data_IF_108201214419
#
_entry.id   IF_108201214419
#
_cell.length_a   1.000
_cell.length_b   1.000
_cell.length_c   1.000
_cell.angle_alpha   90.00
_cell.angle_beta   90.00
_cell.angle_gamma   90.00
#
_symmetry.space_group_name_H-M   'P 1'
#
loop_
_entity.id
_entity.type
_entity.pdbx_description
1 polymer ?
#
# COMPACT_ATOMS: atom_id res chain seq x y z
N UNK A 1 -5.96 -18.58 -23.87
CA UNK A 1 -5.89 -16.80 -22.89
C UNK A 1 -5.18 -15.94 -23.48
N UNK A 2 -5.84 -14.68 -23.33
CA UNK A 2 -5.33 -13.45 -24.18
C UNK A 2 -4.96 -12.11 -23.30
N UNK A 3 -4.14 -11.56 -23.43
CA UNK A 3 -3.67 -10.67 -22.53
C UNK A 3 -4.81 -9.36 -22.17
N UNK A 4 -5.83 -9.54 -23.32
CA UNK A 4 -7.32 -8.82 -22.34
C UNK A 4 -7.42 -9.76 -21.52
N UNK A 5 -7.57 -11.08 -21.19
CA UNK A 5 -8.12 -11.96 -19.89
C UNK A 5 -6.96 -11.41 -18.58
N UNK A 6 -6.03 -11.04 -18.71
CA UNK A 6 -5.20 -11.10 -17.14
C UNK A 6 -4.97 -9.99 -17.19
N UNK A 7 -5.71 -8.58 -17.88
CA UNK A 7 -5.85 -7.34 -17.50
C UNK A 7 -7.41 -7.08 -17.01
N UNK A 8 -7.47 -8.19 -16.75
CA UNK A 8 -9.16 -7.70 -16.94
C UNK A 8 -9.91 -7.07 -17.83
N UNK A 9 -9.64 -7.03 -18.76
CA UNK A 9 -9.89 -5.97 -19.77
C UNK A 9 -9.91 -4.78 -19.72
N UNK A 10 -9.00 -4.03 -18.63
CA UNK A 10 -8.50 -2.96 -18.72
C UNK A 10 -7.79 -2.17 -19.87
N UNK A 11 -8.03 -1.32 -20.60
CA UNK A 11 -7.65 -0.78 -22.11
C UNK A 11 -6.72 0.29 -21.61
N UNK A 12 -6.62 0.48 -20.17
CA UNK A 12 -5.80 1.39 -19.99
C UNK A 12 -4.13 0.08 -19.12
N UNK A 13 -4.63 -0.59 -18.87
CA UNK A 13 -3.42 -1.86 -18.57
C UNK A 13 -2.86 -2.41 -19.45
N UNK A 14 -3.78 -2.34 -20.73
CA UNK A 14 -3.33 -3.32 -21.89
C UNK A 14 -2.43 -1.99 -22.92
N UNK A 15 -2.76 -0.98 -22.76
CA UNK A 15 -2.07 0.16 -23.64
C UNK A 15 -0.48 0.15 -23.09
N UNK A 16 -0.67 0.35 -21.76
CA UNK A 16 0.81 0.48 -20.86
C UNK A 16 1.36 -0.91 -20.73
N UNK A 17 1.10 -2.17 -20.93
CA UNK A 17 1.97 -3.30 -22.03
C UNK A 17 2.37 -3.01 -23.03
N UNK A 18 1.64 -2.57 -24.27
CA UNK A 18 1.73 -2.41 -25.10
C UNK A 18 3.27 -1.04 -25.26
N UNK A 19 3.29 -0.47 -24.38
CA UNK A 19 4.34 0.60 -24.54
C UNK A 19 5.29 0.13 -23.65
N UNK A 20 5.30 -0.74 -23.15
CA UNK A 20 6.48 -2.13 -22.32
C UNK A 20 6.98 -2.84 -23.55
N UNK A 21 6.60 -3.20 -24.57
CA UNK A 21 6.81 -4.38 -25.27
C UNK A 21 6.50 -5.47 -24.73
N UNK A 22 5.49 -5.64 -23.56
CA UNK A 22 5.60 -6.86 -23.12
C UNK A 22 4.29 -7.54 -23.95
N UNK A 23 4.21 -8.51 -24.31
CA UNK A 23 3.64 -9.63 -25.12
C UNK A 23 3.16 -10.80 -23.88
N UNK A 24 2.26 -11.57 -24.04
CA UNK A 24 1.89 -12.90 -23.42
C UNK A 24 2.64 -13.71 -22.89
N UNK A 25 4.10 -14.30 -23.69
CA UNK A 25 4.93 -14.54 -23.88
C UNK A 25 5.89 -14.29 -22.77
N UNK A 26 6.30 -12.93 -23.08
CA UNK A 26 7.10 -12.36 -22.14
C UNK A 26 6.76 -12.36 -21.01
N UNK A 27 5.66 -12.42 -20.68
CA UNK A 27 4.71 -12.31 -19.00
C UNK A 27 4.86 -13.74 -18.72
N UNK A 28 4.75 -14.89 -19.20
CA UNK A 28 5.07 -15.97 -18.98
C UNK A 28 6.55 -16.59 -18.82
N UNK A 29 7.29 -15.79 -19.57
CA UNK A 29 8.70 -16.47 -18.73
C UNK A 29 9.13 -15.65 -17.59
N UNK A 30 8.75 -14.32 -17.59
CA UNK A 30 9.13 -13.32 -16.26
C UNK A 30 8.09 -14.07 -15.16
N UNK A 31 6.59 -14.56 -15.19
CA UNK A 31 6.06 -15.27 -14.33
C UNK A 31 6.72 -16.66 -14.14
N UNK A 32 7.41 -17.38 -14.76
CA UNK A 32 8.33 -18.62 -14.19
C UNK A 32 9.28 -18.44 -13.63
N UNK A 33 10.04 -17.08 -14.15
CA UNK A 33 11.42 -17.16 -12.67
C UNK A 33 11.29 -17.08 -11.49
N UNK A 34 9.64 -15.82 -11.50
CA UNK A 34 9.18 -15.19 -10.14
C UNK A 34 8.21 -16.63 -9.16
N UNK A 35 7.79 -17.17 -10.15
CA UNK A 35 6.94 -18.23 -9.34
C UNK A 35 8.42 -19.67 -8.60
N UNK A 36 9.45 -19.78 -9.70
CA UNK A 36 10.10 -20.66 -9.17
C UNK A 36 10.81 -19.99 -7.94
N UNK A 37 11.24 -18.74 -7.92
CA UNK A 37 11.82 -18.04 -6.60
C UNK A 37 10.87 -18.24 -5.62
N UNK A 38 9.83 -18.33 -5.58
CA UNK A 38 8.64 -17.99 -4.48
C UNK A 38 8.67 -19.53 -4.12
N UNK A 39 8.78 -20.55 -4.49
CA UNK A 39 8.23 -21.52 -4.24
C UNK A 39 9.96 -22.19 -4.02
N UNK A 40 10.97 -22.00 -4.38
CA UNK A 40 12.29 -22.31 -3.66
C UNK A 40 12.71 -21.54 -2.56
N UNK A 41 11.69 -20.35 -2.18
CA UNK A 41 11.68 -19.33 -1.06
C UNK A 41 10.94 -20.41 -0.15
N UNK A 42 10.06 -21.05 -0.55
CA UNK A 42 8.76 -21.77 0.28
C UNK A 42 7.83 -20.44 0.78
N UNK A 43 7.55 -19.58 0.05
CA UNK A 43 6.60 -18.46 0.18
C UNK A 43 5.43 -18.80 0.38
N UNK A 44 4.45 -18.11 1.19
CA UNK A 44 2.86 -18.17 1.29
C UNK A 44 2.33 -17.10 -0.13
N UNK A 45 1.42 -17.27 -0.22
CA UNK A 45 1.16 -16.14 -1.53
C UNK A 45 0.77 -14.70 -0.95
N UNK A 46 0.61 -14.91 0.32
CA UNK A 46 0.90 -13.54 1.22
C UNK A 46 2.21 -12.66 1.28
N UNK A 47 3.17 -13.86 1.83
CA UNK A 47 4.65 -14.11 1.62
C UNK A 47 5.23 -12.82 0.58
N UNK A 48 4.64 -13.94 -0.65
CA UNK A 48 5.59 -13.70 -1.93
C UNK A 48 5.35 -12.21 -2.33
N UNK A 49 3.51 -12.09 -2.12
CA UNK A 49 3.07 -10.38 -2.55
C UNK A 49 4.13 -8.91 -1.66
N UNK A 50 4.28 -9.48 -0.32
CA UNK A 50 5.39 -8.96 0.37
C UNK A 50 6.91 -8.71 0.12
N UNK A 51 7.28 -9.55 -0.95
CA UNK A 51 8.36 -10.03 -1.02
C UNK A 51 8.80 -9.33 -2.02
N UNK A 52 7.20 -9.53 -3.90
CA UNK A 52 7.48 -8.34 -4.78
C UNK A 52 7.45 -7.08 -4.22
N UNK A 53 6.69 -6.54 -3.47
CA UNK A 53 6.52 -5.41 -2.86
C UNK A 53 7.87 -4.71 -2.26
N UNK A 54 8.72 -5.51 -1.60
CA UNK A 54 9.84 -4.58 -1.07
C UNK A 54 10.98 -5.14 -1.89
N UNK A 55 10.73 -5.87 -3.29
CA UNK A 55 11.40 -5.46 -4.49
C UNK A 55 11.68 -4.45 -5.22
N UNK A 56 10.43 -4.28 -5.55
CA UNK A 56 9.87 -3.27 -6.28
C UNK A 56 10.75 -1.84 -5.12
N UNK A 57 10.51 -1.90 -4.04
CA UNK A 57 10.85 -0.31 -3.28
C UNK A 57 12.17 -0.30 -3.21
N UNK A 58 13.19 -1.75 -3.18
CA UNK A 58 14.16 -1.71 -3.01
C UNK A 58 14.67 -1.13 -4.95
N UNK A 59 14.19 -1.22 -5.84
CA UNK A 59 14.40 -1.21 -7.19
C UNK A 59 14.29 0.40 -7.50
N UNK A 60 12.99 0.53 -7.03
CA UNK A 60 12.72 2.25 -6.78
C UNK A 60 13.89 3.16 -6.18
N UNK A 61 14.01 2.86 -5.07
CA UNK A 61 15.07 3.65 -3.95
C UNK A 61 16.43 3.60 -5.08
N UNK A 62 16.78 2.28 -5.65
CA UNK A 62 18.38 2.54 -6.57
C UNK A 62 17.56 3.63 -7.81
N UNK A 63 16.69 3.56 -8.10
CA UNK A 63 16.39 4.72 -9.55
C UNK A 63 16.69 6.23 -8.75
N UNK A 64 16.61 6.47 -7.58
CA UNK A 64 16.11 7.67 -6.20
C UNK A 64 14.56 8.11 -6.58
N UNK A 65 13.83 6.59 -6.79
CA UNK A 65 12.21 7.28 -7.12
C UNK A 65 11.99 6.88 -5.53
N UNK A 66 10.53 7.83 -5.25
CA UNK A 66 9.55 8.03 -4.42
C UNK A 66 9.73 6.06 -4.40
N UNK A 67 9.72 5.68 -2.91
CA UNK A 67 9.37 4.44 -2.16
C UNK A 67 7.53 4.19 -1.93
N UNK A 68 6.98 3.44 -1.96
CA UNK A 68 6.02 3.26 -1.54
C UNK A 68 5.77 2.99 0.15
N UNK A 69 5.07 3.37 0.92
CA UNK A 69 5.06 3.10 2.18
C UNK A 69 4.24 1.87 2.34
N UNK A 70 4.88 0.36 3.09
CA UNK A 70 3.88 -0.52 3.79
C UNK A 70 3.21 -0.25 4.81
N UNK A 71 2.54 0.13 4.86
CA UNK A 71 1.13 1.06 5.86
C UNK A 71 -0.23 0.37 5.29
N UNK A 72 0.01 -0.64 6.76
CA UNK A 72 -1.47 -1.60 7.01
C UNK A 72 -2.37 -0.85 7.61
N UNK A 73 -3.61 -0.73 7.31
CA UNK A 73 -4.69 0.15 8.38
C UNK A 73 -5.58 -0.96 9.21
N UNK A 74 -5.56 -0.92 10.58
CA UNK A 74 -6.30 -1.67 11.57
C UNK A 74 -7.49 -0.80 11.72
N UNK A 75 -8.61 -1.55 12.39
CA UNK A 75 -10.07 -0.80 12.52
C UNK A 75 -10.19 -1.52 13.68
N UNK A 76 -10.74 -0.66 14.85
CA UNK A 76 -11.50 -1.71 16.10
C UNK A 76 -13.10 -1.93 15.68
N UNK A 77 -13.72 -1.01 14.48
CA UNK A 77 -14.94 -1.84 13.80
C UNK A 77 -15.25 -0.88 12.69
N UNK A 78 -15.67 -1.95 11.75
CA UNK A 78 -15.60 -1.68 10.27
C UNK A 78 -16.61 -0.32 9.74
N UNK A 79 -17.90 -0.36 10.42
CA UNK A 79 -18.89 0.76 10.27
C UNK A 79 -18.23 1.86 10.66
N UNK A 80 -17.80 2.41 12.33
CA UNK A 80 -17.42 3.44 12.63
C UNK A 80 -15.90 3.50 13.50
N UNK A 81 -14.95 3.09 12.93
CA UNK A 81 -13.64 3.07 14.21
C UNK A 81 -14.25 4.42 15.11
N UNK A 82 -13.73 4.02 16.20
CA UNK A 82 -13.00 4.58 17.30
C UNK A 82 -12.15 5.14 17.22
N UNK A 83 -11.13 4.36 16.80
CA UNK A 83 -9.60 4.46 16.72
C UNK A 83 -9.17 3.55 15.74
N UNK A 84 -8.04 4.02 15.00
CA UNK A 84 -7.24 3.68 13.70
C UNK A 84 -5.86 3.38 14.77
N UNK A 85 -5.65 2.26 14.32
CA UNK A 85 -4.07 1.95 14.00
C UNK A 85 -3.29 1.36 12.68
N UNK A 86 -2.56 2.09 12.54
CA UNK A 86 -1.58 2.24 10.93
C UNK A 86 -0.01 1.31 11.76
N UNK A 87 -0.16 0.16 10.95
CA UNK A 87 1.45 -0.63 11.05
C UNK A 87 2.14 0.16 9.82
N UNK A 88 3.36 0.67 9.89
CA UNK A 88 4.13 0.32 8.99
C UNK A 88 5.37 -0.96 9.27
N UNK A 89 4.83 -2.05 8.39
CA UNK A 89 5.57 -3.70 8.18
C UNK A 89 7.07 -2.91 7.83
N UNK A 90 7.36 -2.23 7.34
CA UNK A 90 9.25 -2.20 6.98
C UNK A 90 9.41 -1.67 8.10
N UNK A 91 9.06 -0.99 8.94
CA UNK A 91 9.79 -0.45 10.28
C UNK A 91 9.75 -1.16 11.63
N UNK A 92 8.23 -1.65 11.82
CA UNK A 92 7.52 -1.97 12.74
C UNK A 92 6.88 -1.27 13.36
N UNK A 93 6.87 -0.02 13.43
CA UNK A 93 6.02 1.22 13.82
C UNK A 93 4.93 0.90 13.68
N UNK A 94 3.77 1.14 14.45
CA UNK A 94 2.39 1.40 15.26
C UNK A 94 2.23 2.89 15.90
N UNK A 95 1.65 3.62 14.65
CA UNK A 95 1.09 4.87 15.27
C UNK A 95 -0.41 5.04 15.26
N UNK A 96 -1.16 5.28 16.34
CA UNK A 96 -2.63 4.95 16.74
C UNK A 96 -3.20 6.38 16.10
N UNK A 97 -4.77 6.60 16.10
CA UNK A 97 -5.51 7.90 15.64
C UNK A 97 -6.77 7.68 16.12
N UNK A 98 -7.23 8.66 16.65
CA UNK A 98 -8.47 8.35 18.02
C UNK A 98 -9.29 9.47 17.16
N UNK A 99 -10.46 9.13 16.89
CA UNK A 99 -11.63 9.71 16.11
C UNK A 99 -12.15 11.09 17.02
N UNK A 100 -11.92 11.94 15.90
CA UNK A 100 -12.32 13.46 16.68
C UNK A 100 -14.02 13.60 16.98
N UNK A 101 -14.04 13.51 18.22
CA UNK A 101 -15.44 13.97 19.25
C UNK A 101 -16.69 14.94 18.16
N UNK A 102 -18.10 14.41 18.39
CA UNK A 102 -18.86 15.81 17.64
C UNK A 102 -19.02 16.24 16.24
N UNK A 103 -18.01 15.34 15.88
CA UNK A 103 -18.31 15.62 14.21
C UNK A 103 -19.66 15.35 13.52
N UNK A 104 -20.05 16.21 12.46
CA UNK A 104 -21.20 15.89 11.61
C UNK A 104 -21.33 14.62 11.03
N UNK A 105 -22.40 13.83 10.66
CA UNK A 105 -21.96 13.05 10.02
C UNK A 105 -21.56 13.32 8.52
N UNK A 106 -20.27 12.53 8.64
CA UNK A 106 -19.14 12.81 7.57
C UNK A 106 -19.18 11.29 6.84
N UNK A 107 -19.19 11.47 5.35
CA UNK A 107 -18.51 9.96 4.60
C UNK A 107 -17.49 9.67 5.64
N UNK A 108 -16.99 8.25 5.44
CA UNK A 108 -16.06 7.30 6.28
C UNK A 108 -14.77 8.08 5.55
N UNK A 109 -14.35 8.41 4.48
CA UNK A 109 -13.29 9.21 3.56
C UNK A 109 -13.40 10.59 4.66
N UNK A 110 -14.06 11.08 4.77
CA UNK A 110 -13.87 12.67 5.41
C UNK A 110 -13.75 13.06 6.99
N UNK A 111 -14.23 11.48 7.65
CA UNK A 111 -13.94 11.77 8.68
C UNK A 111 -12.18 12.00 9.65
N UNK A 112 -12.71 12.78 10.42
CA UNK A 112 -11.26 13.07 11.12
C UNK A 112 -11.08 12.67 12.58
N UNK A 113 -9.22 12.31 12.53
CA UNK A 113 -8.76 11.61 13.53
C UNK A 113 -7.58 12.78 13.74
N UNK A 114 -7.79 12.42 15.02
CA UNK A 114 -6.25 12.92 15.79
C UNK A 114 -5.22 11.93 15.81
N UNK A 115 -3.86 12.62 15.23
CA UNK A 115 -2.86 11.19 15.77
C UNK A 115 -2.51 11.45 17.25
N UNK A 116 -2.47 10.14 17.98
CA UNK A 116 -1.99 9.90 19.27
C UNK A 116 -0.48 10.47 19.15
N UNK A 117 0.55 10.29 18.43
CA UNK A 117 1.92 10.74 18.58
C UNK A 117 2.39 12.08 18.25
N UNK A 118 1.17 12.78 17.64
CA UNK A 118 1.41 14.20 17.11
C UNK A 118 0.39 15.06 17.91
N UNK A 119 1.32 15.60 19.63
CA UNK A 119 0.66 16.26 20.63
C UNK A 119 -0.49 17.03 20.21
N UNK A 120 0.03 18.34 18.95
CA UNK A 120 -0.31 19.46 18.73
C UNK A 120 -1.25 19.84 17.07
N UNK A 121 -1.15 18.64 16.79
CA UNK A 121 -1.41 18.66 15.14
C UNK A 121 -3.21 18.51 15.05
N UNK A 122 -3.53 19.60 14.57
CA UNK A 122 -5.02 19.63 13.70
C UNK A 122 -5.37 18.34 13.42
N UNK A 123 -6.61 18.07 13.36
CA UNK A 123 -6.91 16.70 13.13
C UNK A 123 -7.37 16.13 11.30
N UNK A 124 -6.74 15.64 11.35
CA UNK A 124 -6.50 14.90 9.71
C UNK A 124 -7.61 13.94 9.62
N UNK A 125 -8.05 14.34 7.82
CA UNK A 125 -8.79 13.03 7.74
C UNK A 125 -8.27 11.78 7.35
N UNK A 126 -9.46 10.91 7.26
CA UNK A 126 -9.23 9.41 7.21
C UNK A 126 -8.24 9.22 5.79
N UNK A 127 -8.67 9.98 4.55
CA UNK A 127 -8.34 9.23 3.49
C UNK A 127 -6.14 10.02 3.69
N UNK A 128 -6.43 11.03 4.42
CA UNK A 128 -4.98 12.05 4.87
C UNK A 128 -4.37 10.79 5.82
N UNK A 129 -4.65 9.78 6.22
CA UNK A 129 -3.53 9.32 7.52
C UNK A 129 -2.61 8.73 7.19
N UNK A 130 -2.47 7.99 5.93
CA UNK A 130 -1.47 7.57 5.22
C UNK A 130 -0.35 8.70 4.93
N UNK A 131 -0.60 9.61 4.48
CA UNK A 131 0.44 10.79 4.01
C UNK A 131 0.95 11.24 5.13
N UNK A 132 0.04 11.34 5.85
CA UNK A 132 0.68 11.94 7.32
C UNK A 132 1.52 11.64 8.08
N UNK A 133 1.47 9.83 8.12
CA UNK A 133 2.81 8.94 8.50
C UNK A 133 3.42 8.98 7.81
N UNK A 134 3.82 8.77 6.65
CA UNK A 134 5.15 8.56 5.63
C UNK A 134 6.13 10.25 5.90
N UNK A 135 4.96 11.55 5.76
CA UNK A 135 5.26 12.63 5.93
C UNK A 135 6.03 12.73 7.64
N UNK A 136 5.59 12.59 8.53
CA UNK A 136 6.05 12.68 9.70
C UNK A 136 6.19 12.08 10.97
N UNK A 137 6.11 10.93 10.96
CA UNK A 137 6.59 9.81 11.75
C UNK A 137 7.60 8.55 10.95
N UNK A 138 7.68 8.68 9.96
CA UNK A 138 8.89 7.48 9.05
C UNK A 138 9.49 8.27 8.65
N UNK A 139 9.61 9.42 8.01
CA UNK A 139 10.58 10.58 7.99
C UNK A 139 11.41 10.10 6.63
N UNK A 140 11.51 10.49 5.08
CA UNK A 140 12.30 10.50 4.49
C UNK A 140 14.01 10.51 5.17
N UNK A 141 14.25 9.80 5.53
CA UNK A 141 16.18 9.86 5.26
C UNK A 141 16.68 9.25 3.93
#
# INVERSE_FOLDING_TARGET
MDLKYIVNRSTSSLRKLDELGCDLESLFFIAKDLFSIVDDLGLTSKQASEFFFRIKNAYNSSQGKQVDSDLTTYENHNTSPSRLSIENKSTGKTIFFRLVAEQPSAEKIATLFKCESCEDEQPIKRVDIKSHIVSKHDGLN
#
